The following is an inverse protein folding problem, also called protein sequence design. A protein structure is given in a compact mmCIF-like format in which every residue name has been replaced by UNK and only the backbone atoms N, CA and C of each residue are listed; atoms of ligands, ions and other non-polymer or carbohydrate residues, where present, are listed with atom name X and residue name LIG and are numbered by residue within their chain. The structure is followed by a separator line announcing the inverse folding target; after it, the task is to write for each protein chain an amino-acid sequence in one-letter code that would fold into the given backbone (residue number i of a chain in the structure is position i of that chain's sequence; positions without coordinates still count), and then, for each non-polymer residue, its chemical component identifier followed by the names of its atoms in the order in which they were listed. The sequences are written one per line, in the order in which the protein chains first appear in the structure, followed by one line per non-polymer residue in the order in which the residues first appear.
data_IF_860115895083
#
_entry.id   IF_860115895083
#
_cell.length_a   1.000
_cell.length_b   1.000
_cell.length_c   1.000
_cell.angle_alpha   90.00
_cell.angle_beta   90.00
_cell.angle_gamma   90.00
#
_symmetry.space_group_name_H-M   'P 1'
#
loop_
_entity.id
_entity.type
_entity.pdbx_description
1 polymer ?
#
# COMPACT_ATOMS: atom_id res chain seq x y z
N UNK A 1 -10.64 -49.93 25.48
CA UNK A 1 -11.34 -48.44 26.17
C UNK A 1 -10.46 -47.90 26.02
N UNK A 2 -10.17 -47.06 24.60
CA UNK A 2 -11.08 -45.76 24.36
C UNK A 2 -11.14 -44.54 25.39
N UNK A 3 -10.24 -43.66 24.68
CA UNK A 3 -10.27 -42.86 23.67
C UNK A 3 -9.62 -41.40 23.50
N UNK A 4 -8.77 -41.45 22.89
CA UNK A 4 -8.13 -40.43 22.52
C UNK A 4 -8.92 -39.23 21.29
N UNK A 5 -9.03 -38.03 21.48
CA UNK A 5 -10.13 -36.89 21.03
C UNK A 5 -9.19 -36.52 20.28
N UNK A 6 -9.17 -36.55 18.51
CA UNK A 6 -8.31 -35.83 18.03
C UNK A 6 -9.17 -34.21 17.43
N UNK A 7 -8.52 -33.37 18.21
CA UNK A 7 -8.95 -32.02 17.66
C UNK A 7 -8.91 -31.77 16.29
N UNK A 8 -10.00 -31.17 15.20
CA UNK A 8 -10.29 -30.93 14.04
C UNK A 8 -8.98 -30.08 13.86
N UNK A 9 -8.08 -29.57 12.80
CA UNK A 9 -7.74 -29.06 12.60
C UNK A 9 -9.15 -28.02 11.62
N UNK A 10 -9.36 -27.02 12.46
CA UNK A 10 -11.00 -26.09 11.78
C UNK A 10 -10.24 -25.33 10.15
N UNK A 11 -10.69 -25.54 9.41
CA UNK A 11 -11.05 -24.87 8.22
C UNK A 11 -10.15 -23.46 7.94
N UNK A 12 -8.85 -23.58 7.60
CA UNK A 12 -8.29 -22.26 7.04
C UNK A 12 -8.99 -21.97 5.73
N UNK A 13 -10.35 -21.41 5.53
CA UNK A 13 -10.96 -20.53 4.57
C UNK A 13 -9.88 -19.50 3.64
N UNK A 14 -9.11 -20.37 2.77
CA UNK A 14 -8.17 -19.69 1.54
C UNK A 14 -9.23 -18.66 1.28
N UNK A 15 -9.04 -17.56 1.33
CA UNK A 15 -9.15 -16.46 0.80
C UNK A 15 -7.98 -16.52 -0.36
N UNK A 16 -8.07 -16.45 -1.48
CA UNK A 16 -7.57 -16.05 -2.96
C UNK A 16 -6.26 -16.11 -2.87
N UNK A 17 -5.67 -17.53 -2.99
CA UNK A 17 -4.54 -17.32 -3.55
C UNK A 17 -4.95 -17.01 -5.55
N UNK A 18 -4.49 -15.78 -5.61
CA UNK A 18 -4.48 -15.68 -7.18
C UNK A 18 -3.82 -14.04 -7.19
N UNK A 19 -2.01 -13.96 -7.30
CA UNK A 19 -1.57 -13.22 -7.67
C UNK A 19 -0.02 -13.17 -7.45
N UNK A 20 0.47 -14.63 -6.58
CA UNK A 20 1.80 -15.20 -6.07
C UNK A 20 2.59 -15.46 -7.71
N UNK A 21 2.74 -14.13 -8.56
CA UNK A 21 3.96 -14.33 -9.82
C UNK A 21 3.74 -12.78 -10.07
N UNK A 22 3.94 -12.07 -9.69
CA UNK A 22 4.36 -10.64 -10.16
C UNK A 22 5.92 -9.90 -9.83
N UNK A 23 7.00 -10.79 -10.28
CA UNK A 23 8.35 -10.44 -10.44
C UNK A 23 8.75 -10.57 -8.82
N UNK A 24 9.07 -11.31 -8.07
CA UNK A 24 10.14 -11.32 -7.00
C UNK A 24 11.22 -10.13 -6.73
N UNK A 25 11.63 -9.70 -7.67
CA UNK A 25 12.46 -8.84 -7.80
C UNK A 25 12.04 -7.40 -8.19
N UNK A 26 10.95 -6.66 -8.12
CA UNK A 26 10.32 -5.94 -8.62
C UNK A 26 10.26 -4.76 -7.44
N UNK A 27 9.90 -4.88 -6.09
CA UNK A 27 10.05 -4.50 -5.05
C UNK A 27 11.69 -4.50 -4.75
N UNK A 28 12.34 -5.25 -4.33
CA UNK A 28 13.66 -4.46 -4.36
C UNK A 28 14.72 -3.92 -5.31
N UNK A 29 14.24 -4.00 -6.48
CA UNK A 29 14.77 -3.51 -7.69
C UNK A 29 14.19 -1.94 -7.32
N UNK A 30 12.53 -1.37 -7.16
CA UNK A 30 11.88 -0.31 -6.86
C UNK A 30 12.64 0.07 -5.69
N UNK A 31 12.71 -0.27 -4.74
CA UNK A 31 13.90 0.19 -3.31
C UNK A 31 14.96 0.22 -3.69
N UNK A 32 15.86 -0.25 -4.81
CA UNK A 32 17.16 0.26 -5.12
C UNK A 32 17.06 1.28 -5.95
N UNK A 33 16.35 1.60 -6.66
CA UNK A 33 16.04 3.08 -7.34
C UNK A 33 16.09 4.52 -6.35
N UNK A 34 15.32 3.96 -5.33
CA UNK A 34 15.01 5.43 -4.30
C UNK A 34 15.99 5.24 -3.24
N UNK A 35 16.66 4.40 -2.88
CA UNK A 35 18.10 4.17 -2.55
C UNK A 35 18.96 5.92 -2.82
N UNK A 36 19.52 5.92 -4.23
CA UNK A 36 20.66 7.04 -4.34
C UNK A 36 19.53 8.41 -4.65
N UNK A 37 18.40 8.72 -4.27
CA UNK A 37 17.76 9.28 -5.01
C UNK A 37 17.42 11.13 -4.22
N UNK A 38 18.17 11.23 -3.12
CA UNK A 38 18.00 12.69 -2.68
C UNK A 38 18.70 13.81 -3.90
N UNK A 39 19.42 13.37 -4.40
CA UNK A 39 19.87 14.32 -5.47
C UNK A 39 19.42 13.87 -7.08
N UNK A 40 18.70 12.80 -7.60
CA UNK A 40 17.91 12.70 -8.92
C UNK A 40 17.00 13.37 -9.33
N UNK A 41 16.76 14.23 -10.33
CA UNK A 41 15.79 14.84 -10.54
C UNK A 41 14.42 14.08 -10.52
N UNK A 42 13.39 14.40 -10.07
CA UNK A 42 11.98 13.41 -9.84
C UNK A 42 11.43 13.11 -11.03
N UNK A 43 11.92 13.81 -12.27
CA UNK A 43 10.40 13.28 -13.17
C UNK A 43 11.56 11.75 -13.62
N UNK A 44 13.13 12.22 -13.79
CA UNK A 44 13.58 10.75 -14.44
C UNK A 44 13.48 9.80 -13.19
N UNK A 45 13.22 9.80 -12.14
CA UNK A 45 12.49 8.53 -11.11
C UNK A 45 11.55 8.22 -11.38
N UNK A 46 10.58 8.89 -11.69
CA UNK A 46 9.18 8.19 -12.33
C UNK A 46 9.50 8.38 -13.33
N UNK A 47 10.25 8.21 -14.83
CA UNK A 47 10.21 7.52 -15.97
C UNK A 47 10.85 6.45 -15.10
N UNK A 48 11.78 5.97 -14.87
CA UNK A 48 12.58 4.76 -14.25
C UNK A 48 11.73 3.75 -13.90
N UNK A 49 10.92 4.51 -12.63
CA UNK A 49 9.70 3.86 -11.86
C UNK A 49 8.59 3.13 -12.93
N UNK A 50 8.21 4.13 -13.98
CA UNK A 50 7.25 3.15 -14.92
C UNK A 50 7.52 3.08 -15.96
N UNK A 51 9.10 2.75 -16.10
CA UNK A 51 9.67 1.45 -16.91
C UNK A 51 9.48 0.21 -16.41
N UNK A 52 10.16 0.13 -15.03
CA UNK A 52 10.19 -0.73 -14.17
C UNK A 52 8.60 -2.08 -13.81
N UNK A 53 7.73 -0.36 -13.95
CA UNK A 53 6.11 -1.10 -13.20
C UNK A 53 5.94 -1.58 -14.95
N UNK A 54 5.94 -1.09 -15.59
CA UNK A 54 5.61 -1.61 -17.30
C UNK A 54 6.31 -3.35 -17.39
N UNK A 55 7.89 -3.34 -17.23
CA UNK A 55 8.47 -4.47 -17.37
C UNK A 55 8.00 -5.42 -16.59
N UNK A 56 7.81 -5.53 -15.22
CA UNK A 56 7.98 -6.89 -14.37
C UNK A 56 7.39 -6.36 -13.12
N UNK A 57 6.15 -5.18 -12.96
CA UNK A 57 5.66 -4.60 -11.63
C UNK A 57 4.04 -5.00 -11.89
N UNK A 58 3.48 -4.78 -10.52
CA UNK A 58 2.19 -5.09 -10.25
C UNK A 58 1.21 -3.72 -11.19
N UNK A 59 1.13 -3.77 -12.18
CA UNK A 59 0.56 -2.78 -12.88
C UNK A 59 -0.81 -2.40 -12.43
N UNK A 60 -1.48 -3.31 -12.18
CA UNK A 60 -3.27 -3.39 -12.20
C UNK A 60 -3.15 -2.80 -10.52
N UNK A 61 -2.69 -3.40 -9.25
CA UNK A 61 -2.80 -2.86 -7.89
C UNK A 61 -2.16 -1.27 -8.35
N UNK A 62 -0.71 -0.88 -8.90
CA UNK A 62 -0.47 0.55 -9.02
C UNK A 62 -1.13 1.53 -9.22
N UNK A 63 -1.93 1.13 -10.60
CA UNK A 63 -2.89 2.00 -11.22
C UNK A 63 -4.14 1.98 -9.91
N UNK A 64 -4.51 1.06 -9.15
CA UNK A 64 -5.26 1.27 -8.25
C UNK A 64 -4.81 2.28 -6.91
N UNK A 65 -3.53 1.93 -6.78
CA UNK A 65 -3.13 2.62 -5.77
C UNK A 65 -3.11 4.46 -6.10
N UNK A 66 -2.63 4.43 -7.58
CA UNK A 66 -2.95 6.32 -8.29
C UNK A 66 -4.05 6.81 -8.18
N UNK A 67 -4.99 6.20 -7.96
CA UNK A 67 -6.79 6.81 -7.69
C UNK A 67 -6.43 7.37 -6.70
N UNK A 68 -5.45 7.45 -5.65
CA UNK A 68 -5.96 7.92 -4.66
C UNK A 68 -5.47 9.19 -4.46
N UNK A 69 -5.74 10.20 -4.15
CA UNK A 69 -5.64 11.88 -4.38
C UNK A 69 -4.55 12.21 -3.43
N UNK A 70 -3.21 12.61 -4.84
CA UNK A 70 -2.28 13.02 -3.97
C UNK A 70 -1.03 11.87 -3.60
N UNK A 71 -1.18 10.71 -4.07
CA UNK A 71 -0.63 9.19 -4.51
C UNK A 71 0.15 9.34 -5.91
N UNK A 72 1.16 9.52 -5.84
CA UNK A 72 1.81 9.76 -7.43
C UNK A 72 2.72 8.43 -7.86
N UNK A 73 2.71 8.41 -8.90
CA UNK A 73 3.38 7.13 -9.73
C UNK A 73 4.51 6.41 -8.66
N UNK A 74 5.23 6.73 -8.11
CA UNK A 74 6.68 6.63 -7.38
C UNK A 74 5.96 5.93 -6.29
N UNK A 75 4.82 6.45 -5.07
CA UNK A 75 4.12 5.87 -3.65
C UNK A 75 3.24 5.02 -4.15
N UNK A 76 2.89 4.79 -5.68
CA UNK A 76 1.74 3.63 -6.07
C UNK A 76 2.45 2.58 -6.44
N UNK A 77 3.70 2.73 -7.31
CA UNK A 77 4.28 1.29 -7.24
C UNK A 77 4.81 1.34 -5.98
N UNK A 78 5.31 1.52 -4.76
CA UNK A 78 6.01 1.49 -3.67
C UNK A 78 4.61 1.21 -2.51
N UNK A 79 3.38 0.95 -2.83
CA UNK A 79 2.54 0.42 -2.04
C UNK A 79 1.89 -1.39 -2.51
N UNK A 80 2.22 -0.88 -3.98
CA UNK A 80 1.98 -1.93 -4.27
C UNK A 80 2.73 -2.99 -4.40
N UNK A 81 3.72 -2.80 -4.82
CA UNK A 81 5.38 -3.61 -4.71
C UNK A 81 5.29 -4.25 -3.14
N UNK A 82 5.15 -3.24 -2.26
CA UNK A 82 4.95 -3.46 -0.96
C UNK A 82 3.87 -4.71 -0.44
N UNK A 83 3.05 -4.68 -1.28
CA UNK A 83 1.52 -5.59 -0.95
C UNK A 83 1.97 -7.03 -1.56
N UNK A 84 2.48 -6.72 -2.48
CA UNK A 84 3.51 -8.46 -3.21
C UNK A 84 4.39 -9.00 -2.31
N UNK A 85 4.89 -8.13 -0.96
CA UNK A 85 6.34 -8.91 -0.74
C UNK A 85 5.19 -10.26 0.48
N UNK A 86 4.13 -10.33 0.68
CA UNK A 86 3.57 -10.97 2.30
C UNK A 86 2.45 -10.83 2.17
N UNK A 87 1.62 -11.85 2.80
CA UNK A 87 0.62 -11.97 3.33
C UNK A 87 0.10 -11.53 4.16
N UNK A 88 -0.53 -9.80 4.00
CA UNK A 88 -0.71 -9.36 5.56
C UNK A 88 -2.25 -9.73 6.02
N UNK A 89 -2.23 -10.27 7.08
CA UNK A 89 -3.37 -10.39 8.00
C UNK A 89 -4.24 -9.09 8.70
N UNK A 90 -3.76 -8.14 8.30
CA UNK A 90 -4.59 -6.95 8.50
C UNK A 90 -3.41 -5.44 8.07
N UNK A 91 -4.33 -4.98 7.63
CA UNK A 91 -4.23 -3.29 6.98
C UNK A 91 -3.11 -2.62 8.33
N UNK A 92 -3.19 -3.00 9.68
CA UNK A 92 -2.55 -2.89 10.46
C UNK A 92 -0.73 -3.49 10.32
N UNK A 93 -0.83 -4.80 9.60
CA UNK A 93 0.41 -5.37 9.74
C UNK A 93 1.40 -4.73 8.48
N UNK A 94 0.40 -4.40 7.27
CA UNK A 94 0.41 -4.37 6.03
C UNK A 94 1.06 -2.29 6.21
N UNK A 95 0.37 -1.63 7.07
CA UNK A 95 1.18 -0.15 7.36
C UNK A 95 2.20 -0.35 7.92
N UNK A 96 2.79 -1.53 9.32
CA UNK A 96 3.62 -1.34 9.43
C UNK A 96 4.73 -2.23 8.93
N UNK A 97 4.59 -2.88 7.78
CA UNK A 97 5.70 -2.99 6.93
C UNK A 97 5.97 -1.83 6.02
N UNK A 98 5.00 -1.20 5.34
CA UNK A 98 5.51 0.14 4.84
C UNK A 98 6.02 1.10 5.44
N UNK A 99 5.61 0.98 6.86
CA UNK A 99 6.90 2.49 7.53
C UNK A 99 7.91 1.62 8.26
N UNK A 100 8.18 0.21 8.25
CA UNK A 100 9.53 -0.31 8.46
C UNK A 100 10.34 0.05 7.32
N UNK A 101 10.00 0.35 6.22
CA UNK A 101 10.97 0.45 4.98
C UNK A 101 11.38 -0.70 3.72
N UNK A 102 11.02 -2.08 5.08
CA UNK A 102 11.80 -3.10 4.76
C UNK A 102 11.60 -3.86 3.21
N UNK A 103 12.50 -4.06 3.08
CA UNK A 103 12.34 -4.77 1.44
C UNK A 103 12.04 -6.08 1.15
N UNK A 104 11.98 -7.22 2.30
CA UNK A 104 11.61 -8.57 2.49
C UNK A 104 11.89 -8.41 4.06
N UNK A 105 11.49 -9.92 4.89
CA UNK A 105 11.50 -10.04 6.04
C UNK A 105 13.26 -10.35 6.05
N UNK A 106 13.93 -10.47 4.98
CA UNK A 106 14.81 -11.09 4.82
C UNK A 106 16.20 -9.54 4.73
N UNK A 107 15.65 -8.67 4.19
CA UNK A 107 16.66 -7.68 4.33
C UNK A 107 17.35 -7.08 5.51
N UNK A 108 18.40 -7.05 5.27
CA UNK A 108 18.96 -6.37 6.81
C UNK A 108 18.90 -4.37 6.82
N UNK A 109 18.67 -4.06 5.57
CA UNK A 109 19.18 -2.48 5.73
C UNK A 109 17.42 -2.08 5.45
N UNK A 110 16.81 -1.26 6.28
CA UNK A 110 15.28 -0.80 5.98
C UNK A 110 15.80 0.60 5.51
N UNK A 111 15.00 0.60 4.81
CA UNK A 111 14.54 2.01 3.82
C UNK A 111 13.24 2.66 4.19
N UNK A 112 13.22 3.20 5.61
CA UNK A 112 12.42 3.43 6.90
C UNK A 112 12.07 5.16 6.46
N UNK A 113 12.91 5.76 6.08
CA UNK A 113 13.29 7.38 5.90
C UNK A 113 12.72 7.61 4.75
N UNK A 114 12.99 6.94 3.36
CA UNK A 114 12.35 6.99 2.21
C UNK A 114 11.08 6.65 2.26
N UNK A 115 10.33 5.37 2.27
CA UNK A 115 9.22 5.11 2.10
C UNK A 115 8.28 6.05 3.25
N UNK A 116 8.76 6.31 4.57
CA UNK A 116 8.01 7.62 5.00
C UNK A 116 7.89 8.73 4.63
N UNK A 117 8.99 9.61 3.64
CA UNK A 117 9.25 10.54 3.06
C UNK A 117 8.27 10.87 2.13
N UNK A 118 7.93 9.89 1.02
CA UNK A 118 6.93 9.67 0.26
C UNK A 118 5.62 9.50 0.48
N UNK A 119 5.19 8.87 1.83
CA UNK A 119 3.71 8.56 2.38
C UNK A 119 3.70 10.06 3.05
N UNK A 120 4.94 10.79 3.29
CA UNK A 120 4.50 12.21 4.02
C UNK A 120 4.12 12.97 2.68
N UNK A 121 5.00 12.90 1.22
CA UNK A 121 4.87 13.75 0.57
C UNK A 121 3.09 13.54 -0.02
N UNK A 122 3.05 12.41 -0.32
CA UNK A 122 1.50 12.23 -0.61
C UNK A 122 0.67 12.66 0.33
N UNK A 123 0.46 12.71 1.84
CA UNK A 123 -0.33 12.95 2.34
C UNK A 123 0.09 14.79 2.33
N UNK A 124 0.76 15.28 2.19
CA UNK A 124 0.85 16.92 1.96
C UNK A 124 0.10 17.35 0.62
N UNK A 125 -0.37 16.39 -0.08
CA UNK A 125 -0.62 16.78 -1.42
C UNK A 125 -2.20 16.50 -1.40
N UNK A 126 -2.48 14.95 -0.84
CA UNK A 126 -3.44 14.68 -0.24
C UNK A 126 -4.74 15.42 0.15
N UNK A 127 -4.28 16.09 1.54
CA UNK A 127 -4.59 17.22 2.08
C UNK A 127 -5.21 18.65 1.81
N UNK A 128 -4.82 18.62 0.26
CA UNK A 128 -5.42 20.15 -0.54
C UNK A 128 -6.83 19.74 -1.20
N UNK A 129 -7.08 18.50 -1.59
CA UNK A 129 -8.03 17.90 -1.64
C UNK A 129 -9.12 18.15 -1.11
N UNK A 130 -10.40 18.13 -1.59
CA UNK A 130 -11.77 18.10 -0.81
C UNK A 130 -11.97 16.86 0.33
N UNK A 131 -11.75 15.87 -0.42
CA UNK A 131 -11.73 14.39 -0.03
C UNK A 131 -11.19 14.20 0.97
N UNK A 132 -10.03 14.98 1.52
CA UNK A 132 -8.75 14.57 2.85
C UNK A 132 -8.84 15.89 3.65
N UNK A 133 -9.13 17.14 3.32
CA UNK A 133 -8.97 17.94 3.88
C UNK A 133 -9.83 17.87 4.98
N UNK A 134 -10.93 17.61 5.31
CA UNK A 134 -11.99 17.33 6.25
C UNK A 134 -11.25 16.13 7.47
N UNK A 135 -10.67 15.23 7.08
CA UNK A 135 -9.68 14.07 7.53
C UNK A 135 -8.53 14.91 8.71
N UNK A 136 -7.86 15.82 7.64
CA UNK A 136 -6.55 16.33 8.17
C UNK A 136 -7.42 17.65 9.23
N UNK A 137 -8.51 17.99 8.82
CA UNK A 137 -8.93 19.41 9.74
C UNK A 137 -9.27 18.72 11.02
N UNK A 138 -9.54 17.42 10.82
CA UNK A 138 -10.63 16.66 12.01
C UNK A 138 -9.28 16.06 13.05
N UNK A 139 -8.34 15.82 12.39
CA UNK A 139 -6.86 15.78 13.23
C UNK A 139 -6.69 16.91 13.81
N UNK A 140 -6.61 17.74 13.53
CA UNK A 140 -6.19 19.17 13.93
C UNK A 140 -6.91 19.56 15.14
N UNK A 141 -8.04 19.77 15.04
CA UNK A 141 -9.04 19.80 15.77
C UNK A 141 -9.40 18.99 17.25
N UNK A 142 -8.50 17.89 17.13
CA UNK A 142 -7.92 17.40 18.39
C UNK A 142 -7.06 17.44 18.96
N UNK A 143 -6.38 18.84 19.01
CA UNK A 143 -5.02 19.30 19.29
C UNK A 143 -3.70 18.90 18.95
N UNK A 144 -3.95 17.74 17.69
CA UNK A 144 -2.37 16.93 16.99
C UNK A 144 -1.97 18.13 16.59
N UNK A 145 -0.48 18.01 16.65
CA UNK A 145 0.73 18.72 15.83
C UNK A 145 0.14 18.37 14.21
N UNK A 146 0.65 19.87 13.52
CA UNK A 146 0.60 19.46 12.13
C UNK A 146 1.63 18.36 11.30
N UNK A 147 2.65 17.82 11.84
CA UNK A 147 3.31 16.78 11.78
C UNK A 147 2.69 15.41 12.34
N UNK A 148 1.84 15.87 13.49
CA UNK A 148 1.16 14.12 13.57
C UNK A 148 -0.06 14.12 12.75
N UNK A 149 -1.09 14.74 12.69
CA UNK A 149 -1.84 15.23 11.97
C UNK A 149 -1.59 14.34 9.82
N UNK A 150 -0.54 15.23 9.59
CA UNK A 150 -0.29 14.13 8.38
C UNK A 150 0.96 13.09 8.57
N UNK A 151 1.31 12.55 9.76
CA UNK A 151 1.64 11.08 9.80
C UNK A 151 -0.05 9.95 9.84
N UNK A 152 -0.95 10.62 10.42
CA UNK A 152 -2.15 10.18 10.59
C UNK A 152 -2.62 9.89 9.32
N UNK A 153 -2.80 10.83 8.24
CA UNK A 153 -2.99 10.77 7.01
C UNK A 153 -2.07 9.94 6.04
N UNK A 154 -1.40 10.18 6.16
CA UNK A 154 -0.33 9.02 5.55
C UNK A 154 -0.66 7.68 5.91
N UNK A 155 -0.89 7.37 7.01
CA UNK A 155 -1.40 6.10 7.61
C UNK A 155 -2.58 5.43 7.54
N UNK A 156 -3.65 6.38 6.73
CA UNK A 156 -4.86 6.33 6.10
C UNK A 156 -4.65 6.05 4.62
N UNK A 157 -4.34 6.66 4.35
CA UNK A 157 -4.01 6.68 2.44
C UNK A 157 -3.53 5.10 2.21
N UNK A 158 -2.56 4.64 3.05
CA UNK A 158 -1.87 3.40 2.96
C UNK A 158 -2.70 2.30 3.32
N UNK A 159 -3.54 2.61 4.18
CA UNK A 159 -4.83 2.03 4.80
C UNK A 159 -5.84 1.75 3.50
N UNK A 160 -5.83 2.61 3.10
CA UNK A 160 -7.42 2.64 1.29
C UNK A 160 -6.25 1.89 0.41
N UNK A 161 -5.42 2.45 0.51
CA UNK A 161 -4.43 1.78 -0.54
C UNK A 161 -4.42 0.35 -0.02
N UNK A 162 -4.31 -0.27 0.63
CA UNK A 162 -4.35 -1.43 1.21
C UNK A 162 -5.95 -2.24 0.64
N UNK A 163 -7.10 -1.75 1.43
CA UNK A 163 -8.29 -1.84 0.59
C UNK A 163 -8.65 -2.49 -0.35
N UNK A 164 -8.16 -1.13 -1.41
CA UNK A 164 -8.47 -1.45 -2.28
C UNK A 164 -7.39 -2.49 -3.45
N UNK A 165 -6.10 -2.51 -2.56
CA UNK A 165 -5.99 -3.79 -3.69
C UNK A 165 -6.13 -5.07 -3.10
N UNK A 166 -6.35 -5.37 -2.07
CA UNK A 166 -7.39 -6.26 -1.36
C UNK A 166 -8.84 -6.85 -1.59
N UNK A 167 -9.95 -5.97 -1.90
CA UNK A 167 -11.24 -5.74 -2.00
C UNK A 167 -11.47 -5.43 -4.19
N UNK A 168 -10.40 -5.05 -4.29
CA UNK A 168 -10.13 -4.71 -6.02
C UNK A 168 -11.37 -4.00 -6.31
N UNK A 169 -11.92 -3.07 -5.61
CA UNK A 169 -13.09 -2.12 -5.97
C UNK A 169 -12.05 -0.80 -6.13
N UNK A 170 -13.46 -0.33 -6.69
CA UNK A 170 -13.18 1.46 -7.48
C UNK A 170 -13.06 1.92 -5.80
N UNK A 171 -11.69 3.19 -6.39
CA UNK A 171 -11.84 4.04 -5.17
C UNK A 171 -12.79 5.17 -5.69
N UNK A 172 -13.43 5.57 -4.79
CA UNK A 172 -14.26 6.76 -3.94
C UNK A 172 -13.95 7.81 -3.33
N UNK A 173 -13.88 9.40 -4.05
CA UNK A 173 -12.99 10.06 -3.12
C UNK A 173 -13.43 10.29 -1.27
N UNK A 174 -12.49 10.50 -0.68
CA UNK A 174 -12.43 10.39 0.40
C UNK A 174 -11.65 9.35 1.20
N UNK A 175 -11.48 8.42 0.22
CA UNK A 175 -11.09 7.09 0.82
C UNK A 175 -12.24 5.67 1.17
N UNK A 176 -13.32 6.12 0.45
CA UNK A 176 -14.57 5.68 0.58
C UNK A 176 -13.82 4.23 -0.89
N UNK A 177 -14.40 3.09 -0.66
CA UNK A 177 -14.04 1.86 -1.32
C UNK A 177 -15.30 1.22 -2.02
N UNK A 178 -15.88 1.74 -3.52
CA UNK A 178 -16.78 0.86 -4.16
C UNK A 178 -16.52 -0.62 -4.13
N UNK A 179 -17.29 -1.47 -3.32
CA UNK A 179 -17.72 -3.21 -3.65
C UNK A 179 -18.11 -3.43 -4.60
N UNK A 180 -17.65 -4.05 -5.87
CA UNK A 180 -18.33 -4.16 -6.83
C UNK A 180 -18.49 -5.46 -6.24
N UNK A 181 -19.95 -5.77 -5.80
CA UNK A 181 -20.35 -7.35 -5.93
C UNK A 181 -20.00 -7.99 -6.96
N UNK A 182 -19.26 -8.57 -7.35
CA UNK A 182 -19.55 -9.90 -8.51
C UNK A 182 -20.33 -10.46 -8.66
N UNK A 183 -21.04 -10.28 -9.47
CA UNK A 183 -22.62 -10.95 -9.71
C UNK A 183 -22.02 -12.81 -9.64
N UNK A 184 -22.98 -12.73 -8.95
CA UNK A 184 -22.49 -14.61 -8.62
C UNK A 184 -22.98 -15.09 -10.05
N UNK A 185 -21.76 -16.43 -10.68
CA UNK A 185 -22.08 -16.76 -11.70
C UNK A 185 -23.66 -17.42 -11.84
N UNK A 186 -24.55 -16.94 -12.57
CA UNK A 186 -25.84 -17.57 -13.05
C UNK A 186 -25.61 -18.94 -13.35
N UNK A 187 -26.07 -19.95 -12.54
CA UNK A 187 -26.30 -21.24 -12.45
C UNK A 187 -27.47 -21.55 -13.67
#
# INVERSE_FOLDING_TARGET
MHTQHPATPAEATGHGTAAACEAPLFYPRLLALLEPCQASPRLALRRQVRRLLRAQGPREQALRCLAIEGVDIVTAALLAGAYGQGEFKSAGAYIAFVNSGRASPLREAPLHGQTHHLLLTAARTARRSVAWRERYQLCRRHGRTETQALKGLARHLARVAFSLMETRGDYLPGGRISRSRHPAPAN
#
